data_IF_261139175139
#
_entry.id   IF_261139175139
#
_cell.length_a   1.000
_cell.length_b   1.000
_cell.length_c   1.000
_cell.angle_alpha   90.00
_cell.angle_beta   90.00
_cell.angle_gamma   90.00
#
_symmetry.space_group_name_H-M   'P 1'
#
loop_
_entity.id
_entity.type
_entity.pdbx_description
1 polymer ?
#
# COMPACT_ATOMS: atom_id res chain seq x y z
N UNK A 1 4.05 7.39 5.20
CA UNK A 1 2.91 7.44 3.71
C UNK A 1 3.32 7.31 2.81
N UNK A 2 4.64 7.24 2.23
CA UNK A 2 4.62 6.83 0.67
C UNK A 2 4.25 5.69 0.43
N UNK A 3 4.43 4.60 1.27
CA UNK A 3 4.58 3.56 0.94
C UNK A 3 2.79 2.84 1.10
N UNK A 4 2.01 3.29 1.18
CA UNK A 4 0.36 3.27 1.47
C UNK A 4 0.13 3.08 -0.24
N UNK A 5 1.31 3.69 -1.20
CA UNK A 5 0.61 3.61 -2.27
C UNK A 5 0.67 2.71 -2.69
N UNK A 6 1.40 1.31 -2.17
CA UNK A 6 1.30 0.37 -2.34
C UNK A 6 -0.13 -0.43 -2.43
N UNK A 7 -0.67 -0.52 -0.91
CA UNK A 7 -1.88 -0.95 -0.38
C UNK A 7 -2.65 -0.38 -1.79
N UNK A 8 -2.42 1.01 -2.12
CA UNK A 8 -3.50 1.50 -2.57
C UNK A 8 -3.47 0.78 -4.35
N UNK A 9 -2.47 0.46 -4.92
CA UNK A 9 -2.04 -0.23 -5.84
C UNK A 9 -2.71 -1.70 -5.50
N UNK A 10 -2.23 -2.02 -4.95
CA UNK A 10 -3.03 -3.56 -4.39
C UNK A 10 -4.44 -3.56 -4.61
N UNK A 11 -5.31 -2.36 -4.03
CA UNK A 11 -6.29 -2.49 -3.94
C UNK A 11 -7.23 -2.31 -5.55
N UNK A 12 -6.17 -1.78 -6.30
CA UNK A 12 -6.69 -1.50 -8.06
C UNK A 12 -6.06 -2.59 -9.01
N UNK A 13 -5.82 -3.83 -8.34
CA UNK A 13 -4.45 -4.68 -9.48
C UNK A 13 -6.07 -5.50 -8.83
N UNK A 14 -6.99 -5.84 -7.29
CA UNK A 14 -7.74 -6.58 -7.25
C UNK A 14 -9.11 -5.78 -8.33
N UNK A 15 -9.62 -4.49 -8.02
CA UNK A 15 -10.22 -4.50 -8.88
C UNK A 15 -10.25 -4.44 -10.60
N UNK A 16 -9.32 -4.37 -10.91
CA UNK A 16 -8.95 -5.09 -12.35
C UNK A 16 -8.77 -6.51 -12.70
N UNK A 17 -8.80 -7.45 -11.57
CA UNK A 17 -8.79 -8.64 -11.41
C UNK A 17 -10.23 -8.64 -11.63
N UNK A 18 -11.02 -8.00 -10.66
CA UNK A 18 -12.38 -8.23 -10.32
C UNK A 18 -13.52 -7.85 -11.89
N UNK A 19 -13.02 -6.72 -12.47
CA UNK A 19 -13.63 -6.50 -13.83
C UNK A 19 -13.48 -6.92 -14.67
N UNK A 20 -12.19 -7.25 -15.03
CA UNK A 20 -11.87 -8.90 -16.24
C UNK A 20 -12.32 -10.20 -15.91
N UNK A 21 -12.96 -10.52 -14.58
CA UNK A 21 -13.17 -11.95 -14.37
C UNK A 21 -11.85 -12.74 -14.24
N UNK A 22 -10.83 -12.35 -13.95
CA UNK A 22 -9.66 -12.96 -13.44
C UNK A 22 -9.94 -13.55 -12.63
N UNK A 23 -10.36 -13.48 -11.48
CA UNK A 23 -10.40 -14.29 -9.86
C UNK A 23 -11.98 -14.48 -9.89
N UNK A 24 -12.26 -15.72 -9.33
CA UNK A 24 -13.53 -16.04 -9.26
C UNK A 24 -14.04 -16.15 -7.69
N UNK A 25 -13.05 -16.10 -6.67
CA UNK A 25 -13.55 -16.23 -5.13
C UNK A 25 -12.49 -15.40 -4.30
N UNK A 26 -13.01 -14.20 -4.41
CA UNK A 26 -12.61 -13.39 -3.48
C UNK A 26 -13.19 -13.57 -2.27
N UNK A 27 -12.98 -13.13 -0.90
CA UNK A 27 -13.25 -12.69 0.15
C UNK A 27 -14.39 -11.77 0.26
N UNK A 28 -14.71 -11.36 1.31
CA UNK A 28 -15.46 -9.87 1.24
C UNK A 28 -14.26 -9.10 2.25
N UNK A 29 -13.38 -7.84 1.81
CA UNK A 29 -12.77 -7.27 2.04
C UNK A 29 -12.87 -5.91 2.62
N UNK A 30 -12.45 -5.29 3.92
CA UNK A 30 -12.84 -3.77 3.83
C UNK A 30 -10.75 -3.21 4.20
N UNK A 31 -10.42 -2.47 3.21
CA UNK A 31 -9.28 -1.77 3.59
C UNK A 31 -9.40 -0.38 4.01
N UNK A 32 -8.92 -0.07 5.57
CA UNK A 32 -9.02 1.12 6.27
C UNK A 32 -7.76 1.51 6.30
N UNK A 33 -7.75 2.86 5.75
CA UNK A 33 -6.78 4.06 5.82
C UNK A 33 -7.01 4.67 6.98
N UNK A 34 -5.90 5.14 7.57
CA UNK A 34 -5.43 6.03 8.98
C UNK A 34 -4.73 7.14 8.18
N UNK A 35 -5.13 8.35 7.94
CA UNK A 35 -3.78 9.50 7.97
C UNK A 35 -3.82 10.42 7.64
N UNK A 36 -2.75 11.38 8.24
CA UNK A 36 -2.81 12.72 7.87
C UNK A 36 -1.36 12.99 7.46
N UNK A 37 -1.28 13.81 6.61
CA UNK A 37 0.10 14.92 6.12
C UNK A 37 0.16 16.19 6.89
N UNK A 38 1.19 16.63 6.76
CA UNK A 38 1.83 17.74 7.22
C UNK A 38 1.71 18.97 5.91
N UNK A 39 1.32 19.58 6.17
CA UNK A 39 0.67 21.06 5.15
C UNK A 39 1.95 21.39 4.13
N UNK A 40 2.63 20.91 3.95
CA UNK A 40 3.90 21.31 3.27
C UNK A 40 4.27 20.20 2.61
N UNK A 41 3.96 18.94 2.74
CA UNK A 41 4.56 17.55 2.38
C UNK A 41 3.54 17.15 1.22
N UNK A 42 3.56 18.00 0.02
CA UNK A 42 2.80 17.44 -1.21
C UNK A 42 2.80 16.51 -1.33
N UNK A 43 3.50 15.17 -1.68
CA UNK A 43 3.62 13.83 -2.18
C UNK A 43 2.48 13.10 -1.11
N UNK A 44 2.85 13.33 -0.23
CA UNK A 44 1.70 12.57 1.06
C UNK A 44 0.54 12.61 0.98
N UNK A 45 -0.15 14.13 0.77
CA UNK A 45 -1.45 14.68 0.34
C UNK A 45 -1.84 14.00 -1.31
N UNK A 46 -0.88 14.00 -2.17
CA UNK A 46 -1.15 13.39 -3.47
C UNK A 46 -1.72 12.23 -2.95
N UNK A 47 -1.21 11.37 -2.32
CA UNK A 47 -1.05 10.03 -1.86
C UNK A 47 -2.31 9.39 -1.34
N UNK A 48 -2.67 10.10 -0.21
CA UNK A 48 -3.79 10.70 0.08
C UNK A 48 -5.34 10.80 -0.96
N UNK A 49 -4.93 11.55 -1.82
CA UNK A 49 -5.86 12.10 -2.82
C UNK A 49 -5.87 10.61 -3.72
N UNK A 50 -5.04 10.50 -4.15
CA UNK A 50 -5.24 9.03 -5.15
C UNK A 50 -5.92 7.46 -3.99
N UNK A 51 -6.11 7.80 -2.99
CA UNK A 51 -6.45 6.73 -2.09
C UNK A 51 -7.73 7.11 -1.99
N UNK A 52 -8.45 8.48 -2.10
CA UNK A 52 -9.49 8.88 -1.97
C UNK A 52 -10.23 8.49 -3.40
N UNK A 53 -9.55 8.57 -4.15
CA UNK A 53 -10.32 8.26 -5.68
C UNK A 53 -10.29 7.06 -6.09
N UNK A 54 -9.53 6.26 -5.32
CA UNK A 54 -9.22 3.94 -5.52
C UNK A 54 -10.62 4.50 -4.85
N UNK A 55 -10.97 4.45 -3.36
CA UNK A 55 -11.81 4.60 -2.51
C UNK A 55 -12.92 4.59 -3.18
N UNK A 56 -13.17 6.21 -4.23
CA UNK A 56 -14.70 6.41 -4.72
C UNK A 56 -14.44 5.20 -5.94
N UNK A 57 -13.77 5.36 -6.70
CA UNK A 57 -13.72 4.07 -8.07
C UNK A 57 -14.35 2.79 -7.42
N UNK A 58 -13.48 1.93 -6.24
CA UNK A 58 -14.25 0.89 -5.85
C UNK A 58 -15.71 0.92 -5.31
N UNK A 59 -15.64 1.78 -3.97
CA UNK A 59 -17.01 1.93 -3.71
C UNK A 59 -18.45 2.42 -4.46
N UNK A 60 -18.17 2.72 -5.87
CA UNK A 60 -18.99 3.09 -6.39
C UNK A 60 -19.05 2.35 -7.37
N UNK A 61 -18.71 0.94 -7.88
CA UNK A 61 -18.87 -0.01 -8.64
C UNK A 61 -19.53 -1.33 -8.43
N UNK A 62 -20.83 -1.20 -8.92
CA UNK A 62 -21.80 -1.99 -8.48
C UNK A 62 -21.39 -3.72 -8.40
N UNK A 63 -20.00 -3.80 -9.37
CA UNK A 63 -19.54 -5.39 -9.22
C UNK A 63 -18.72 -5.61 -8.22
N UNK A 64 -17.62 -4.37 -8.26
CA UNK A 64 -16.33 -4.42 -7.23
C UNK A 64 -16.96 -3.83 -5.82
N UNK A 65 -18.18 -3.42 -5.55
CA UNK A 65 -17.95 -3.19 -4.29
C UNK A 65 -18.28 -4.26 -3.41
N UNK A 66 -19.40 -5.13 -4.10
CA UNK A 66 -19.55 -6.74 -3.68
C UNK A 66 -18.44 -7.46 -2.68
N UNK A 67 -17.16 -7.16 -3.19
CA UNK A 67 -16.24 -7.99 -2.50
C UNK A 67 -15.08 -6.87 -1.96
N UNK A 68 -15.28 -5.60 -2.36
CA UNK A 68 -14.62 -4.94 -1.82
C UNK A 68 -15.00 -3.63 -1.09
N UNK A 69 -14.27 -3.26 0.04
CA UNK A 69 -14.47 -1.83 0.56
C UNK A 69 -13.50 -1.16 1.07
N UNK A 70 -13.40 0.40 0.19
CA UNK A 70 -12.42 1.38 0.91
C UNK A 70 -12.80 2.31 1.74
N UNK A 71 -12.34 2.56 2.75
CA UNK A 71 -12.49 3.52 3.88
C UNK A 71 -11.29 4.40 3.90
N UNK A 72 -11.37 5.95 4.28
CA UNK A 72 -10.33 6.61 4.30
C UNK A 72 -11.04 7.35 5.60
N UNK A 73 -10.57 7.22 7.03
CA UNK A 73 -10.63 7.56 8.73
C UNK A 73 -9.86 9.07 8.12
N UNK A 74 -11.03 10.13 8.15
CA UNK A 74 -10.20 11.75 8.36
C UNK A 74 -9.82 11.83 9.81
N UNK A 75 -9.07 12.82 9.64
CA UNK A 75 -8.33 13.65 11.05
C UNK A 75 -7.84 12.24 12.40
N UNK A 76 -7.33 11.22 11.67
CA UNK A 76 -7.16 10.16 12.28
C UNK A 76 -5.97 10.30 13.34
N UNK A 77 -6.58 10.31 14.74
CA UNK A 77 -6.22 10.53 15.97
C UNK A 77 -6.42 9.16 17.41
N UNK A 78 -5.67 9.35 18.54
CA UNK A 78 -5.61 8.51 19.31
C UNK A 78 -6.88 7.54 19.36
N UNK A 79 -8.45 8.54 19.88
CA UNK A 79 -9.32 7.93 19.98
C UNK A 79 -10.11 6.73 18.78
N UNK A 80 -9.49 7.38 18.11
CA UNK A 80 -9.90 6.37 16.31
C UNK A 80 -8.88 5.45 16.39
N UNK A 81 -7.78 5.17 16.79
CA UNK A 81 -7.01 4.56 17.06
C UNK A 81 -7.34 3.08 18.24
N UNK A 82 -7.77 3.67 19.08
CA UNK A 82 -8.60 2.73 19.96
C UNK A 82 -9.83 1.86 19.34
N UNK A 83 -10.29 2.44 18.31
CA UNK A 83 -11.89 1.71 17.89
C UNK A 83 -11.17 0.88 16.79
N UNK A 84 -9.96 1.31 16.38
CA UNK A 84 -9.25 0.50 14.67
C UNK A 84 -8.67 -0.67 15.23
N UNK A 85 -8.07 -0.42 16.16
CA UNK A 85 -7.06 -1.77 16.23
C UNK A 85 -7.25 -2.90 17.01
N UNK A 86 -8.42 -2.79 17.51
CA UNK A 86 -9.04 -3.90 17.76
C UNK A 86 -9.87 -4.86 16.91
N UNK A 87 -10.35 -3.75 15.46
CA UNK A 87 -11.40 -4.20 14.65
C UNK A 87 -10.58 -4.82 13.42
N UNK A 88 -9.25 -4.99 13.59
CA UNK A 88 -8.26 -5.33 12.33
C UNK A 88 -8.21 -6.71 12.27
N UNK A 89 -8.53 -7.21 11.56
CA UNK A 89 -7.80 -8.77 11.40
C UNK A 89 -6.66 -8.67 10.42
N UNK A 90 -6.14 -7.87 10.00
CA UNK A 90 -4.67 -7.56 9.54
C UNK A 90 -4.31 -6.32 9.63
N UNK A 91 -2.94 -6.73 9.79
CA UNK A 91 -2.44 -5.02 9.73
C UNK A 91 -1.39 -4.98 8.82
N UNK A 92 -1.34 -4.06 7.97
CA UNK A 92 0.11 -3.78 6.73
C UNK A 92 0.93 -2.99 7.31
N UNK A 93 2.07 -3.58 7.33
CA UNK A 93 3.28 -2.77 8.64
C UNK A 93 4.25 -2.52 7.16
N UNK A 94 4.27 -1.88 6.14
CA UNK A 94 4.95 -1.50 5.12
C UNK A 94 6.36 -0.69 4.88
N UNK A 95 6.58 -0.29 5.72
CA UNK A 95 8.12 0.53 5.35
C UNK A 95 9.07 0.02 5.10
N UNK A 96 10.18 0.66 3.80
CA UNK A 96 10.94 -0.10 3.53
C UNK A 96 12.14 -0.25 4.33
N UNK A 97 13.09 -1.33 4.22
CA UNK A 97 13.91 -1.61 5.41
C UNK A 97 14.73 -0.70 5.56
N UNK A 98 14.95 -0.76 6.72
CA UNK A 98 15.95 0.01 7.62
C UNK A 98 15.55 1.96 7.54
N UNK A 99 14.83 1.87 7.32
CA UNK A 99 13.38 3.77 6.89
C UNK A 99 12.79 3.66 8.16
N UNK A 100 12.18 2.88 9.03
CA UNK A 100 11.51 2.85 10.28
C UNK A 100 11.79 2.31 11.81
N UNK A 101 12.21 2.82 12.86
CA UNK A 101 13.12 2.63 13.87
C UNK A 101 12.29 1.73 14.51
N UNK A 102 11.43 1.41 15.02
CA UNK A 102 10.41 0.73 15.31
C UNK A 102 8.86 0.39 14.76
N UNK A 103 7.87 1.87 15.07
CA UNK A 103 7.04 1.56 14.73
C UNK A 103 6.31 1.26 16.29
N UNK A 104 4.66 1.99 16.22
CA UNK A 104 4.14 1.10 17.19
C UNK A 104 2.48 0.83 17.32
N UNK A 105 1.82 1.38 15.66
CA UNK A 105 0.80 0.78 15.03
C UNK A 105 1.15 -0.71 15.13
N UNK A 106 1.89 -1.13 14.08
CA UNK A 106 2.44 -2.80 14.39
C UNK A 106 2.22 -3.46 15.94
N UNK A 107 2.77 -3.19 16.98
CA UNK A 107 2.60 -3.41 18.60
C UNK A 107 0.82 -3.19 18.71
N UNK A 108 0.13 -2.34 18.26
CA UNK A 108 -0.84 -2.16 19.19
C UNK A 108 -2.25 -3.32 18.14
N UNK A 109 -1.69 -3.25 17.02
CA UNK A 109 -2.47 -4.17 16.20
C UNK A 109 -2.36 -5.76 16.62
N UNK A 110 -1.23 -5.85 16.62
CA UNK A 110 -0.93 -7.49 16.85
C UNK A 110 -1.14 -8.04 18.57
N UNK A 111 -1.40 -7.04 19.57
CA UNK A 111 -1.75 -7.42 20.95
C UNK A 111 -3.34 -7.29 20.80
N UNK A 112 -4.20 -6.36 19.87
CA UNK A 112 -5.32 -6.78 19.62
C UNK A 112 -5.59 -7.82 18.66
N UNK A 113 -4.90 -8.98 18.09
CA UNK A 113 -5.04 -9.78 17.47
C UNK A 113 -4.63 -10.07 16.01
N UNK A 114 -4.37 -8.53 15.31
CA UNK A 114 -4.39 -8.68 14.11
C UNK A 114 -3.29 -9.20 13.74
N UNK A 115 -3.09 -9.96 12.31
CA UNK A 115 -2.00 -10.48 11.73
C UNK A 115 -0.93 -9.77 11.12
N UNK A 116 0.63 -9.98 11.24
CA UNK A 116 0.93 -8.52 10.30
C UNK A 116 1.45 -9.24 8.98
N UNK A 117 1.23 -7.93 8.08
CA UNK A 117 1.46 -7.92 6.67
C UNK A 117 3.06 -7.26 6.70
N UNK A 118 3.96 -7.36 6.88
CA UNK A 118 4.74 -6.21 6.53
C UNK A 118 6.54 -6.55 5.85
N UNK A 119 7.09 -5.80 6.10
CA UNK A 119 8.45 -5.70 5.35
C UNK A 119 9.47 -6.12 6.87
N UNK A 120 10.69 -6.91 6.20
CA UNK A 120 11.53 -6.32 7.09
C UNK A 120 12.30 -5.23 7.96
N UNK A 121 11.32 -4.41 8.77
CA UNK A 121 11.83 -3.47 9.33
C UNK A 121 11.11 -2.97 10.42
N UNK A 122 11.94 -1.65 11.09
CA UNK A 122 11.19 -1.60 12.64
C UNK A 122 11.19 -2.88 13.48
N UNK A 123 10.16 -2.77 14.44
CA UNK A 123 9.83 -3.71 15.35
C UNK A 123 9.24 -5.00 14.69
N UNK A 124 8.82 -4.81 13.49
CA UNK A 124 8.19 -6.24 12.64
C UNK A 124 9.13 -6.97 12.75
N UNK A 125 10.73 -7.03 12.39
CA UNK A 125 11.81 -8.01 12.77
C UNK A 125 11.57 -8.56 14.30
N UNK A 126 11.45 -7.86 15.07
CA UNK A 126 10.99 -8.67 16.33
C UNK A 126 9.54 -9.17 16.66
N UNK A 127 8.46 -8.99 15.41
CA UNK A 127 7.26 -9.69 15.73
C UNK A 127 7.96 -10.93 15.43
N UNK A 128 8.15 -11.01 13.87
CA UNK A 128 8.37 -12.17 13.20
C UNK A 128 9.27 -13.13 14.03
N UNK A 129 10.47 -12.67 13.98
CA UNK A 129 11.53 -13.07 15.34
C UNK A 129 10.17 -13.95 16.36
N UNK A 130 9.12 -13.64 17.13
CA UNK A 130 8.80 -14.00 18.64
C UNK A 130 7.82 -14.64 17.97
N UNK A 131 7.01 -14.18 17.27
CA UNK A 131 5.50 -15.07 16.89
C UNK A 131 5.59 -15.75 15.81
N UNK A 132 6.79 -16.19 15.11
CA UNK A 132 7.19 -16.95 13.89
C UNK A 132 6.35 -16.41 12.74
N UNK A 133 7.15 -16.76 11.61
CA UNK A 133 6.60 -16.35 10.24
C UNK A 133 5.37 -16.96 9.94
N UNK A 134 5.49 -18.67 10.42
CA UNK A 134 4.05 -18.75 10.31
C UNK A 134 2.74 -18.26 10.90
N UNK A 135 3.11 -17.28 11.41
CA UNK A 135 1.83 -16.18 12.22
C UNK A 135 2.06 -15.22 11.62
N UNK A 136 2.53 -14.72 10.43
CA UNK A 136 2.52 -13.89 9.65
C UNK A 136 2.84 -13.20 8.48
N UNK A 137 2.79 -12.56 7.72
CA UNK A 137 2.88 -12.39 6.19
C UNK A 137 4.65 -11.85 5.98
N UNK A 138 5.39 -11.52 6.01
CA UNK A 138 6.68 -11.21 6.04
C UNK A 138 6.93 -10.81 4.56
N UNK A 139 7.42 -9.68 3.97
CA UNK A 139 7.30 -9.39 2.69
C UNK A 139 8.61 -8.83 2.31
N UNK A 140 8.80 -8.35 0.90
CA UNK A 140 10.16 -7.32 0.71
C UNK A 140 11.44 -7.82 0.65
N UNK A 141 12.41 -6.78 0.77
CA UNK A 141 13.59 -7.12 0.56
C UNK A 141 14.33 -6.64 1.89
N UNK A 142 15.21 -7.01 2.67
CA UNK A 142 16.46 -6.63 3.73
C UNK A 142 16.85 -5.46 3.56
N UNK A 143 17.41 -4.48 4.78
CA UNK A 143 18.41 -3.72 3.93
C UNK A 143 19.67 -4.26 3.32
N UNK A 144 20.20 -5.00 3.54
CA UNK A 144 21.46 -5.89 2.67
C UNK A 144 21.16 -6.27 1.60
N UNK A 145 20.04 -6.44 0.57
CA UNK A 145 19.65 -7.22 -0.44
C UNK A 145 19.37 -5.72 -1.15
N UNK A 146 18.41 -4.75 -0.33
CA UNK A 146 18.24 -3.31 -0.81
C UNK A 146 19.17 -2.22 -1.18
N UNK A 147 20.80 -2.52 -0.18
CA UNK A 147 22.07 -2.18 -0.10
C UNK A 147 22.73 -2.76 -1.98
N UNK A 148 22.70 -3.41 -1.60
CA UNK A 148 23.24 -4.68 -3.25
C UNK A 148 22.74 -4.66 -4.50
N UNK A 149 21.51 -4.08 -4.51
CA UNK A 149 20.69 -3.53 -5.61
C UNK A 149 20.59 -2.17 -5.95
N UNK A 150 21.38 -1.13 -5.10
CA UNK A 150 20.49 0.56 -5.00
C UNK A 150 21.52 1.13 -6.32
N UNK A 151 22.60 0.26 -6.96
CA UNK A 151 23.47 1.34 -7.75
C UNK A 151 22.69 0.45 -9.46
N UNK A 152 22.35 -0.49 -9.18
CA UNK A 152 21.72 -1.18 -10.33
C UNK A 152 19.71 -1.70 -10.87
N UNK A 153 19.52 -0.97 -9.31
CA UNK A 153 17.90 -0.77 -9.42
C UNK A 153 17.33 0.01 -10.66
N UNK A 154 16.71 -0.27 -11.19
CA UNK A 154 16.27 0.28 -12.15
C UNK A 154 14.36 0.48 -12.62
N UNK A 155 13.62 1.10 -12.42
CA UNK A 155 12.44 0.68 -11.80
C UNK A 155 11.67 1.01 -13.25
N UNK A 156 12.35 1.14 -14.39
CA UNK A 156 11.57 1.25 -15.74
C UNK A 156 11.88 -0.38 -16.59
N UNK A 157 12.49 -1.36 -15.71
CA UNK A 157 12.48 -2.35 -16.31
C UNK A 157 11.05 -3.15 -14.95
N UNK A 158 11.12 -2.76 -13.71
CA UNK A 158 9.84 -3.46 -13.14
C UNK A 158 8.67 -3.16 -14.31
N UNK A 159 8.31 -1.28 -14.18
CA UNK A 159 6.98 -1.41 -14.93
C UNK A 159 6.59 -2.16 -15.98
N UNK A 160 8.09 -2.14 -17.30
CA UNK A 160 7.51 -2.58 -18.14
C UNK A 160 7.71 -4.70 -18.16
N UNK A 161 8.17 -5.47 -17.24
CA UNK A 161 7.61 -6.80 -16.70
C UNK A 161 6.93 -7.18 -16.29
N UNK A 162 5.88 -6.81 -15.76
CA UNK A 162 4.65 -7.36 -15.45
C UNK A 162 3.49 -6.08 -15.95
N UNK A 163 2.89 -6.43 -17.14
CA UNK A 163 1.39 -5.76 -17.06
C UNK A 163 0.41 -5.55 -15.95
N UNK A 164 0.13 -6.07 -14.99
CA UNK A 164 -0.70 -5.79 -13.70
C UNK A 164 0.29 -4.32 -13.54
N UNK A 165 1.70 -4.56 -12.90
CA UNK A 165 2.37 -3.43 -12.53
C UNK A 165 1.98 -1.66 -13.02
N UNK A 166 1.95 -1.71 -14.39
CA UNK A 166 2.02 -1.08 -15.96
C UNK A 166 0.51 -0.46 -16.13
N UNK A 167 -0.46 -1.61 -16.05
CA UNK A 167 -1.78 -1.17 -15.45
C UNK A 167 -1.96 -0.31 -14.37
N UNK A 168 -1.87 -0.88 -13.51
CA UNK A 168 -1.88 0.30 -12.15
C UNK A 168 -1.41 1.50 -11.65
N UNK A 169 -0.26 1.67 -12.48
CA UNK A 169 0.51 2.16 -12.54
C UNK A 169 0.21 3.77 -13.36
N UNK A 170 -0.20 2.97 -14.53
CA UNK A 170 -0.87 4.24 -15.60
C UNK A 170 -2.22 4.48 -15.14
N UNK A 171 -2.58 3.88 -14.47
CA UNK A 171 -4.04 4.46 -13.59
C UNK A 171 -4.04 5.96 -13.23
N UNK A 172 -2.88 6.24 -12.63
CA UNK A 172 -2.88 7.72 -12.67
C UNK A 172 -2.52 8.71 -13.48
N UNK A 173 -2.77 8.54 -14.52
CA UNK A 173 -2.50 9.14 -16.04
C UNK A 173 -3.98 8.77 -16.72
N UNK A 174 -4.64 7.92 -16.38
CA UNK A 174 -5.86 7.67 -17.03
C UNK A 174 -7.25 8.50 -16.26
N UNK A 175 -8.28 8.52 -17.10
CA UNK A 175 -9.60 9.26 -17.00
C UNK A 175 -10.27 8.82 -16.02
N UNK A 176 -9.83 7.35 -15.84
CA UNK A 176 -10.82 6.39 -14.27
C UNK A 176 -10.82 7.08 -13.04
N UNK A 177 -9.53 7.71 -12.47
CA UNK A 177 -9.30 8.93 -11.62
C UNK A 177 -9.15 9.90 -12.05
N UNK A 178 -9.22 11.09 -11.15
CA UNK A 178 -9.43 12.66 -11.24
C UNK A 178 -8.54 13.33 -10.35
N UNK A 179 -7.46 14.05 -10.86
CA UNK A 179 -6.37 14.54 -10.15
C UNK A 179 -7.00 16.55 -9.85
N UNK A 180 -8.16 16.53 -10.49
CA UNK A 180 -9.21 17.54 -10.64
C UNK A 180 -7.93 18.84 -11.51
N UNK A 181 -7.25 18.46 -11.88
CA UNK A 181 -6.26 18.78 -13.02
C UNK A 181 -5.05 19.26 -11.84
N UNK A 182 -4.72 19.27 -10.64
CA UNK A 182 -3.68 19.66 -9.89
C UNK A 182 -2.11 18.57 -10.00
N UNK A 183 -2.02 17.96 -11.62
CA UNK A 183 -0.80 17.21 -11.94
C UNK A 183 -0.38 16.63 -10.41
N UNK A 184 -0.71 16.23 -9.78
CA UNK A 184 -0.73 15.52 -8.55
C UNK A 184 0.29 14.03 -8.36
N UNK A 185 -1.11 12.90 -9.69
CA UNK A 185 -1.02 12.01 -9.98
C UNK A 185 0.18 11.79 -10.86
N UNK A 186 0.37 12.69 -12.06
CA UNK A 186 1.75 12.69 -12.88
C UNK A 186 2.87 12.76 -11.96
N UNK A 187 2.92 13.81 -10.53
CA UNK A 187 4.13 13.89 -9.66
C UNK A 187 4.50 12.37 -8.88
N UNK A 188 3.07 11.54 -8.80
CA UNK A 188 3.60 10.17 -8.42
C UNK A 188 4.09 9.39 -9.24
N UNK A 189 3.24 9.08 -10.87
CA UNK A 189 4.15 8.88 -11.38
C UNK A 189 5.56 8.71 -11.74
N UNK A 190 5.91 9.99 -12.34
CA UNK A 190 6.99 10.41 -12.26
C UNK A 190 7.67 10.24 -11.21
N UNK A 191 7.68 9.60 -9.90
CA UNK A 191 8.51 9.52 -9.04
C UNK A 191 8.55 8.14 -8.34
N UNK A 192 7.77 7.18 -9.39
CA UNK A 192 7.78 5.67 -9.93
C UNK A 192 8.93 5.41 -10.47
N UNK A 193 8.33 6.02 -11.53
CA UNK A 193 9.24 5.40 -13.33
C UNK A 193 10.29 6.15 -13.40
N UNK A 194 10.76 7.16 -12.96
CA UNK A 194 11.84 7.79 -13.12
C UNK A 194 12.45 8.17 -12.18
N UNK A 195 12.19 7.45 -10.75
CA UNK A 195 12.84 7.77 -9.37
C UNK A 195 12.55 7.31 -8.25
N UNK A 196 12.07 6.09 -8.35
CA UNK A 196 12.20 5.20 -7.57
C UNK A 196 12.95 4.75 -6.43
N UNK A 197 13.35 5.79 -5.77
CA UNK A 197 14.45 5.35 -4.46
C UNK A 197 13.94 4.77 -3.33
N UNK A 198 13.15 4.62 -3.37
CA UNK A 198 12.37 3.52 -2.12
C UNK A 198 11.91 1.96 -2.50
N UNK A 199 12.33 1.81 -3.64
CA UNK A 199 11.92 0.38 -4.53
C UNK A 199 10.79 0.19 -4.16
N UNK A 200 9.75 0.61 -4.76
CA UNK A 200 8.27 0.71 -4.26
C UNK A 200 7.53 -0.62 -5.50
N UNK A 201 8.64 0.04 -6.76
CA UNK A 201 7.96 -1.02 -7.38
C UNK A 201 8.55 -2.88 -7.97
N UNK A 202 9.68 -2.71 -6.70
CA UNK A 202 10.41 -4.03 -6.84
C UNK A 202 9.47 -4.60 -6.03
N UNK A 203 9.40 -4.16 -4.95
CA UNK A 203 8.42 -4.54 -3.33
C UNK A 203 7.10 -4.74 -3.86
N UNK A 204 6.33 -3.79 -4.78
CA UNK A 204 5.14 -4.45 -5.21
C UNK A 204 4.78 -5.41 -5.84
N UNK A 205 6.17 -5.53 -7.21
CA UNK A 205 6.15 -7.09 -7.45
C UNK A 205 6.20 -8.06 -6.89
N UNK A 206 6.50 -8.43 -5.68
CA UNK A 206 6.34 -9.14 -4.69
C UNK A 206 5.09 -9.15 -3.79
N UNK A 207 4.92 -8.58 -3.85
CA UNK A 207 3.47 -7.75 -2.62
C UNK A 207 1.96 -8.23 -3.38
N UNK A 208 2.01 -8.02 -4.37
CA UNK A 208 0.74 -8.34 -5.71
C UNK A 208 0.05 -9.97 -5.65
N UNK A 209 1.36 -10.72 -5.44
CA UNK A 209 0.78 -12.44 -5.39
C UNK A 209 0.69 -12.73 -4.06
#
# INVERSE_FOLDING_TARGET
YKRQLLNAFHILNLYYKIKNNEVSDIPKQTYIFGAKAAPGYFRAKAIIKFINEVKNLVNNDDVVNKYIKVVFLENFNVSIGEMVYPAADVSEQISTAGKEASGTGNMKFMLNGALTVGTYDGANIEIFNHAGEDNNFPFGATVDVLNSIRDSYNPVEYYYKDENIKRVVDTLLSDLINDSGSFMFLDIYNSLVNRDSSFKLDEYFVLKD
#
